data_IF_882725706543
#
_entry.id   IF_882725706543
#
_cell.length_a   1.000
_cell.length_b   1.000
_cell.length_c   1.000
_cell.angle_alpha   90.00
_cell.angle_beta   90.00
_cell.angle_gamma   90.00
#
_symmetry.space_group_name_H-M   'P 1'
#
loop_
_entity.id
_entity.type
_entity.pdbx_description
1 polymer ?
#
# COMPACT_ATOMS: atom_id res chain seq x y z
N UNK A 1 26.13 -12.79 35.08
CA UNK A 1 25.65 -13.24 34.12
C UNK A 1 23.69 -13.50 33.86
N UNK A 2 23.20 -12.03 34.25
CA UNK A 2 21.75 -11.94 34.17
C UNK A 2 21.78 -10.91 32.80
N UNK A 3 22.80 -10.35 32.23
CA UNK A 3 22.51 -9.54 30.60
C UNK A 3 22.04 -10.48 29.49
N UNK A 4 22.56 -12.01 29.66
CA UNK A 4 22.03 -12.60 28.10
C UNK A 4 20.45 -13.20 28.16
N UNK A 5 19.79 -12.56 29.25
CA UNK A 5 18.04 -13.09 29.56
C UNK A 5 17.35 -12.13 29.11
N UNK A 6 18.10 -10.76 29.26
CA UNK A 6 16.93 -9.62 28.27
C UNK A 6 17.19 -9.98 27.54
N UNK A 7 18.25 -9.88 26.46
CA UNK A 7 18.26 -9.84 24.86
C UNK A 7 17.40 -11.07 24.09
N UNK A 8 16.90 -12.26 25.16
CA UNK A 8 15.82 -13.38 24.95
C UNK A 8 14.63 -13.04 24.67
N UNK A 9 13.79 -11.73 25.56
CA UNK A 9 12.58 -11.03 25.75
C UNK A 9 12.23 -10.18 24.56
N UNK A 10 13.47 -9.82 24.12
CA UNK A 10 13.09 -8.65 22.71
C UNK A 10 13.14 -9.35 21.80
N UNK A 11 13.36 -10.42 21.49
CA UNK A 11 13.66 -11.10 20.44
C UNK A 11 12.26 -12.05 20.43
N UNK A 12 11.90 -12.30 21.43
CA UNK A 12 10.21 -12.81 21.16
C UNK A 12 9.30 -12.29 21.61
N UNK A 13 9.36 -10.50 21.76
CA UNK A 13 8.58 -9.48 21.18
C UNK A 13 8.05 -9.54 19.84
N UNK A 14 9.63 -9.16 19.13
CA UNK A 14 9.30 -9.48 17.81
C UNK A 14 8.71 -10.36 16.38
N UNK A 15 8.48 -11.63 17.64
CA UNK A 15 7.97 -12.26 16.87
C UNK A 15 6.22 -12.52 16.61
N UNK A 16 5.82 -11.14 17.31
CA UNK A 16 4.01 -11.40 17.58
C UNK A 16 3.73 -10.37 16.84
N UNK A 17 4.54 -9.24 15.94
CA UNK A 17 3.96 -8.35 15.44
C UNK A 17 4.23 -8.33 13.22
N UNK A 18 4.31 -9.80 12.84
CA UNK A 18 4.18 -9.73 11.53
C UNK A 18 2.86 -10.51 10.73
N UNK A 19 1.66 -9.88 10.58
CA UNK A 19 0.28 -10.28 10.62
C UNK A 19 0.52 -11.03 9.09
N UNK A 20 1.80 -10.51 8.16
CA UNK A 20 1.89 -11.26 7.31
C UNK A 20 1.91 -12.82 7.26
N UNK A 21 2.60 -13.22 8.35
CA UNK A 21 3.00 -14.85 8.47
C UNK A 21 1.22 -15.56 8.44
N UNK A 22 0.80 -14.97 9.13
CA UNK A 22 -0.55 -15.65 9.54
C UNK A 22 -1.49 -15.65 8.33
N UNK A 23 -1.22 -14.82 7.53
CA UNK A 23 -2.20 -14.69 5.62
C UNK A 23 -1.78 -15.20 4.84
N UNK A 24 -0.80 -16.11 5.33
CA UNK A 24 0.17 -16.88 3.90
C UNK A 24 -1.08 -18.52 4.42
N UNK A 25 -0.80 -18.87 5.58
CA UNK A 25 -1.57 -20.40 6.00
C UNK A 25 -3.15 -20.04 5.70
N UNK A 26 -3.66 -19.37 5.59
CA UNK A 26 -4.63 -19.23 5.09
C UNK A 26 -5.08 -19.27 3.47
N UNK A 27 -4.34 -18.66 2.86
CA UNK A 27 -4.39 -18.53 1.58
C UNK A 27 -4.29 -19.97 1.42
N UNK A 28 -3.11 -20.53 1.98
CA UNK A 28 -2.69 -22.24 1.39
C UNK A 28 -3.46 -23.36 1.73
N UNK A 29 -4.90 -23.04 3.15
CA UNK A 29 -5.73 -23.79 3.33
C UNK A 29 -7.28 -23.46 1.99
N UNK A 30 -7.55 -22.03 1.39
CA UNK A 30 -8.40 -21.63 0.46
C UNK A 30 -8.11 -22.49 -0.30
N UNK A 31 -6.66 -22.43 -1.13
CA UNK A 31 -6.09 -23.09 -2.38
C UNK A 31 -6.71 -24.36 -2.08
N UNK A 32 -6.17 -25.17 -0.95
CA UNK A 32 -6.45 -26.81 -0.60
C UNK A 32 -7.49 -27.11 -0.91
N UNK A 33 -8.62 -26.61 -0.13
CA UNK A 33 -9.99 -27.12 -0.35
C UNK A 33 -10.70 -26.53 -1.93
N UNK A 34 -10.39 -25.32 -2.42
CA UNK A 34 -10.59 -25.36 -3.73
C UNK A 34 -9.74 -26.79 -4.40
N UNK A 35 -8.96 -27.38 -4.28
CA UNK A 35 -8.00 -27.81 -5.61
C UNK A 35 -8.97 -29.26 -4.75
N UNK A 36 -9.36 -29.34 -3.89
CA UNK A 36 -10.13 -30.50 -3.22
C UNK A 36 -11.83 -30.08 -4.16
N UNK A 37 -12.39 -29.27 -3.96
CA UNK A 37 -13.82 -29.15 -4.36
C UNK A 37 -13.68 -29.35 -5.83
N UNK A 38 -12.75 -28.75 -6.87
CA UNK A 38 -12.54 -28.80 -8.09
C UNK A 38 -12.13 -30.56 -8.45
N UNK A 39 -11.25 -31.51 -7.57
CA UNK A 39 -11.09 -32.32 -8.15
C UNK A 39 -12.34 -33.34 -7.72
N UNK A 40 -13.25 -33.14 -6.39
CA UNK A 40 -14.45 -33.94 -6.21
C UNK A 40 -15.44 -33.56 -7.27
N UNK A 41 -15.64 -32.36 -7.42
CA UNK A 41 -16.63 -31.93 -9.41
C UNK A 41 -15.83 -33.20 -10.31
N UNK A 42 -14.77 -33.33 -10.86
CA UNK A 42 -14.16 -33.72 -11.76
C UNK A 42 -14.36 -35.71 -11.43
N UNK A 43 -14.10 -35.76 -10.21
CA UNK A 43 -14.63 -37.28 -10.12
C UNK A 43 -15.99 -37.57 -10.18
N UNK A 44 -16.72 -36.57 -9.63
CA UNK A 44 -18.43 -37.16 -9.83
C UNK A 44 -18.68 -36.80 -11.63
N UNK A 45 -18.35 -36.28 -12.44
CA UNK A 45 -18.19 -36.26 -13.98
C UNK A 45 -17.68 -37.27 -14.37
N UNK A 46 -16.51 -38.33 -13.65
CA UNK A 46 -15.74 -39.29 -14.29
C UNK A 46 -16.79 -40.37 -13.90
N UNK A 47 -17.46 -40.65 -13.02
CA UNK A 47 -18.14 -41.40 -12.30
C UNK A 47 -19.76 -41.35 -13.12
N UNK A 48 -20.05 -40.27 -13.48
CA UNK A 48 -21.45 -40.14 -14.26
C UNK A 48 -20.92 -40.57 -15.59
N UNK A 49 -19.86 -40.49 -16.13
CA UNK A 49 -19.69 -40.59 -17.46
C UNK A 49 -19.20 -42.07 -17.63
N UNK A 50 -18.92 -42.81 -16.74
CA UNK A 50 -18.25 -44.12 -16.48
C UNK A 50 -19.48 -45.04 -16.77
N UNK A 51 -20.46 -44.75 -16.25
CA UNK A 51 -21.87 -45.30 -16.32
C UNK A 51 -23.01 -45.58 -17.62
N UNK A 52 -22.19 -44.34 -18.89
CA UNK A 52 -23.54 -44.39 -19.77
C UNK A 52 -22.73 -44.49 -21.02
N UNK A 53 -24.44 -44.81 -22.33
CA UNK A 53 -23.69 -44.65 -22.97
C UNK A 53 -22.85 -43.95 -24.17
N UNK A 54 -22.01 -44.29 -24.70
CA UNK A 54 -20.90 -43.55 -25.25
C UNK A 54 -21.57 -41.97 -26.19
N UNK A 55 -22.38 -42.44 -26.61
CA UNK A 55 -23.16 -41.18 -27.54
C UNK A 55 -23.71 -40.22 -25.79
N UNK A 56 -24.62 -40.78 -25.20
CA UNK A 56 -24.78 -39.44 -23.96
C UNK A 56 -23.71 -39.15 -23.63
N UNK A 57 -22.48 -39.70 -23.37
CA UNK A 57 -21.14 -38.78 -22.59
C UNK A 57 -20.52 -37.99 -23.22
N UNK A 58 -20.79 -38.23 -24.67
CA UNK A 58 -19.93 -37.00 -25.84
C UNK A 58 -20.72 -35.79 -25.60
N UNK A 59 -22.05 -36.11 -25.77
CA UNK A 59 -23.39 -34.70 -24.95
C UNK A 59 -22.90 -33.86 -23.77
N UNK A 60 -22.61 -35.00 -22.95
CA UNK A 60 -22.26 -33.98 -21.60
C UNK A 60 -20.97 -33.66 -21.99
N UNK A 61 -19.74 -34.36 -22.58
CA UNK A 61 -18.52 -33.72 -22.57
C UNK A 61 -18.29 -32.56 -23.37
N UNK A 62 -19.25 -32.07 -24.72
CA UNK A 62 -19.14 -31.21 -25.02
C UNK A 62 -19.94 -30.15 -24.74
N UNK A 63 -21.03 -30.23 -23.95
CA UNK A 63 -21.49 -29.45 -22.98
C UNK A 63 -20.93 -28.75 -21.59
N UNK A 64 -20.35 -29.75 -21.32
CA UNK A 64 -18.66 -29.34 -20.32
C UNK A 64 -18.01 -28.19 -20.72
N UNK A 65 -17.54 -28.83 -21.72
CA UNK A 65 -16.27 -28.12 -22.36
C UNK A 65 -16.80 -26.97 -22.93
N UNK A 66 -18.08 -26.27 -23.45
CA UNK A 66 -18.71 -25.20 -23.98
C UNK A 66 -18.88 -24.40 -23.10
N UNK A 67 -19.90 -24.66 -22.05
CA UNK A 67 -19.74 -24.43 -20.56
C UNK A 67 -18.74 -23.55 -19.92
N UNK A 68 -17.53 -24.35 -19.87
CA UNK A 68 -16.32 -24.17 -19.56
C UNK A 68 -15.32 -22.43 -20.23
N UNK A 69 -15.89 -23.04 -21.55
CA UNK A 69 -14.94 -21.73 -22.18
C UNK A 69 -15.93 -20.82 -22.02
N UNK A 70 -17.29 -20.74 -22.36
CA UNK A 70 -18.09 -19.19 -21.99
C UNK A 70 -18.46 -18.98 -20.72
N UNK A 71 -18.26 -19.46 -20.23
CA UNK A 71 -17.69 -18.89 -17.74
C UNK A 71 -16.17 -18.40 -18.03
N UNK A 72 -15.44 -18.67 -18.98
CA UNK A 72 -14.11 -17.59 -19.11
C UNK A 72 -14.17 -16.54 -19.70
N UNK A 73 -15.14 -16.29 -20.81
CA UNK A 73 -15.12 -15.16 -21.80
C UNK A 73 -16.76 -14.03 -20.61
N UNK A 74 -17.28 -14.38 -20.54
CA UNK A 74 -18.69 -13.64 -20.13
C UNK A 74 -18.76 -13.24 -18.86
N UNK A 75 -18.58 -12.05 -18.50
CA UNK A 75 -18.83 -11.34 -16.99
C UNK A 75 -19.69 -11.18 -16.57
N UNK A 76 -21.24 -11.14 -16.95
CA UNK A 76 -22.27 -10.61 -16.87
C UNK A 76 -23.71 -11.64 -16.16
N UNK A 77 -24.46 -11.15 -15.76
CA UNK A 77 -25.67 -11.32 -15.14
C UNK A 77 -26.33 -12.62 -15.83
N UNK A 78 -26.06 -12.91 -17.74
CA UNK A 78 -26.51 -13.69 -18.17
C UNK A 78 -25.77 -14.82 -18.25
N UNK A 79 -24.77 -15.13 -17.35
CA UNK A 79 -24.19 -16.27 -17.21
C UNK A 79 -25.28 -17.51 -16.80
N UNK A 80 -26.22 -17.38 -15.40
CA UNK A 80 -27.03 -17.56 -14.87
C UNK A 80 -28.36 -17.88 -15.69
N UNK A 81 -28.88 -17.19 -16.86
CA UNK A 81 -30.25 -17.40 -17.38
C UNK A 81 -29.45 -18.28 -18.52
N UNK A 82 -28.49 -18.30 -19.35
CA UNK A 82 -27.76 -18.91 -20.08
C UNK A 82 -27.61 -20.70 -19.71
N UNK A 83 -26.97 -20.62 -18.31
CA UNK A 83 -27.16 -22.02 -17.70
C UNK A 83 -28.60 -22.97 -17.70
N UNK A 84 -29.24 -21.91 -17.11
CA UNK A 84 -30.28 -22.51 -16.54
C UNK A 84 -31.43 -22.84 -18.02
N UNK A 85 -31.18 -22.38 -19.18
CA UNK A 85 -31.60 -22.53 -20.55
C UNK A 85 -30.82 -23.36 -21.30
N UNK A 86 -29.71 -23.60 -21.17
CA UNK A 86 -28.72 -24.81 -21.40
C UNK A 86 -29.20 -26.06 -20.77
N UNK A 87 -29.49 -25.84 -19.02
CA UNK A 87 -29.92 -27.33 -18.40
C UNK A 87 -30.76 -27.54 -18.88
N UNK A 88 -31.93 -26.65 -19.26
CA UNK A 88 -33.23 -26.59 -19.50
C UNK A 88 -33.51 -27.78 -21.09
N UNK A 89 -32.72 -27.03 -22.26
CA UNK A 89 -32.67 -27.49 -23.54
C UNK A 89 -31.95 -29.11 -23.18
N UNK A 90 -31.00 -29.68 -22.43
CA UNK A 90 -30.39 -31.05 -22.25
C UNK A 90 -31.57 -32.08 -21.47
N UNK A 91 -32.17 -30.85 -20.12
CA UNK A 91 -33.35 -32.32 -19.82
C UNK A 91 -34.58 -32.23 -20.82
N UNK A 92 -34.70 -30.63 -21.65
CA UNK A 92 -35.80 -31.44 -22.63
C UNK A 92 -35.64 -32.58 -23.84
N UNK A 93 -34.13 -32.41 -24.29
CA UNK A 93 -33.74 -32.98 -25.75
C UNK A 93 -33.93 -34.62 -24.58
N UNK A 94 -33.30 -35.05 -23.39
CA UNK A 94 -33.04 -36.25 -22.64
C UNK A 94 -34.77 -36.92 -22.78
N UNK A 95 -35.85 -35.94 -22.45
CA UNK A 95 -37.21 -36.52 -22.18
C UNK A 95 -37.37 -36.47 -23.45
N UNK A 96 -37.68 -36.39 -24.57
CA UNK A 96 -38.00 -36.33 -25.94
C UNK A 96 -37.60 -37.37 -26.94
N UNK A 97 -36.54 -37.80 -26.53
CA UNK A 97 -35.50 -38.92 -27.40
C UNK A 97 -35.87 -40.18 -26.83
N UNK A 98 -36.51 -40.89 -25.49
CA UNK A 98 -36.10 -42.54 -25.63
C UNK A 98 -37.55 -42.71 -24.32
N UNK A 99 -37.70 -44.13 -24.52
CA UNK A 99 -38.54 -45.08 -24.14
C UNK A 99 -38.49 -45.47 -22.89
N UNK A 100 -37.95 -44.88 -21.76
CA UNK A 100 -37.52 -45.74 -20.63
C UNK A 100 -38.45 -45.17 -19.56
N UNK A 101 -38.20 -46.15 -18.26
CA UNK A 101 -38.86 -45.94 -16.93
C UNK A 101 -38.75 -44.74 -16.46
N UNK A 102 -39.81 -43.95 -16.46
CA UNK A 102 -39.37 -42.67 -15.43
C UNK A 102 -38.98 -42.27 -14.38
N UNK A 103 -38.85 -43.44 -13.82
CA UNK A 103 -38.01 -43.07 -12.49
C UNK A 103 -36.04 -43.16 -13.11
N UNK A 104 -35.92 -43.70 -13.74
CA UNK A 104 -34.74 -43.56 -14.41
C UNK A 104 -33.92 -41.86 -15.02
N UNK A 105 -35.00 -41.73 -15.76
CA UNK A 105 -35.36 -40.45 -16.11
C UNK A 105 -35.59 -38.69 -14.76
N UNK A 106 -35.41 -39.63 -13.82
CA UNK A 106 -36.04 -38.58 -12.75
C UNK A 106 -34.74 -38.47 -12.00
N UNK A 107 -34.01 -39.14 -11.71
CA UNK A 107 -32.57 -39.76 -11.21
C UNK A 107 -31.44 -39.12 -11.44
N UNK A 108 -31.63 -39.27 -12.97
CA UNK A 108 -30.67 -38.79 -13.89
C UNK A 108 -30.54 -36.93 -13.93
N UNK A 109 -32.16 -36.16 -14.17
CA UNK A 109 -32.79 -34.74 -14.16
C UNK A 109 -31.78 -34.74 -12.96
N UNK A 110 -32.24 -34.89 -11.61
CA UNK A 110 -31.88 -34.84 -10.27
C UNK A 110 -30.37 -34.27 -10.32
N UNK A 111 -29.68 -35.34 -11.08
CA UNK A 111 -28.26 -35.71 -10.60
C UNK A 111 -27.36 -34.30 -11.92
N UNK A 112 -27.68 -34.06 -13.07
CA UNK A 112 -27.48 -32.78 -13.34
C UNK A 112 -27.74 -31.28 -13.05
N UNK A 113 -29.11 -31.57 -12.40
CA UNK A 113 -29.00 -30.25 -11.44
C UNK A 113 -28.55 -30.25 -10.47
N UNK A 114 -28.18 -30.75 -9.76
CA UNK A 114 -27.77 -30.84 -8.53
C UNK A 114 -25.67 -30.44 -8.74
N UNK A 115 -25.42 -30.91 -9.91
CA UNK A 115 -23.73 -31.15 -10.34
C UNK A 115 -24.14 -29.22 -10.84
N UNK A 116 -25.15 -29.30 -11.79
CA UNK A 116 -24.66 -27.40 -11.99
C UNK A 116 -25.11 -26.43 -10.84
N UNK A 117 -25.63 -26.64 -10.13
CA UNK A 117 -25.86 -26.13 -9.24
C UNK A 117 -24.41 -25.98 -8.08
N UNK A 118 -23.99 -26.70 -7.76
CA UNK A 118 -22.35 -26.85 -7.56
C UNK A 118 -21.20 -25.80 -8.15
N UNK A 119 -21.38 -26.46 -9.63
CA UNK A 119 -20.29 -25.40 -10.48
C UNK A 119 -20.93 -23.93 -10.12
N UNK A 120 -21.87 -23.97 -9.96
CA UNK A 120 -22.37 -22.29 -10.50
C UNK A 120 -22.13 -21.86 -8.72
N UNK A 121 -22.23 -22.43 -7.81
CA UNK A 121 -22.37 -22.23 -6.44
C UNK A 121 -20.11 -21.74 -6.29
N UNK A 122 -20.07 -22.60 -6.54
CA UNK A 122 -18.16 -22.55 -6.29
C UNK A 122 -17.77 -21.46 -6.88
N UNK A 123 -18.08 -21.42 -8.53
CA UNK A 123 -17.64 -20.37 -9.99
C UNK A 123 -18.08 -18.92 -8.86
N UNK A 124 -19.09 -18.73 -8.43
CA UNK A 124 -19.39 -17.36 -7.42
C UNK A 124 -18.38 -17.34 -6.36
N UNK A 125 -18.22 -18.44 -5.61
CA UNK A 125 -17.20 -18.30 -4.26
C UNK A 125 -16.12 -17.91 -5.07
N UNK A 126 -15.38 -18.65 -5.71
CA UNK A 126 -14.26 -18.18 -6.37
C UNK A 126 -14.28 -16.72 -6.63
N UNK A 127 -15.13 -16.34 -7.94
CA UNK A 127 -14.79 -15.17 -8.20
C UNK A 127 -14.95 -14.15 -7.08
N UNK A 128 -15.59 -14.26 -6.19
CA UNK A 128 -15.67 -13.17 -4.97
C UNK A 128 -14.59 -13.08 -3.91
N UNK A 129 -14.11 -14.43 -3.81
CA UNK A 129 -12.46 -14.46 -3.15
C UNK A 129 -11.29 -13.96 -3.82
N UNK A 130 -11.40 -14.41 -5.42
CA UNK A 130 -10.24 -13.44 -6.13
C UNK A 130 -10.13 -12.07 -6.57
N UNK A 131 -11.28 -11.62 -6.27
CA UNK A 131 -11.66 -10.64 -6.78
C UNK A 131 -11.16 -9.57 -5.32
N UNK A 132 -11.02 -10.23 -4.21
CA UNK A 132 -11.18 -8.90 -2.59
C UNK A 132 -9.31 -9.61 -2.80
N UNK A 133 -8.92 -10.88 -3.44
CA UNK A 133 -7.33 -10.84 -2.88
C UNK A 133 -6.72 -9.97 -4.35
N UNK A 134 -7.24 -9.58 -5.55
CA UNK A 134 -6.92 -8.85 -6.60
C UNK A 134 -6.41 -7.70 -5.87
N UNK A 135 -7.81 -6.91 -5.33
CA UNK A 135 -7.52 -5.58 -4.46
C UNK A 135 -6.73 -5.39 -3.56
N UNK A 136 -6.62 -6.40 -2.30
CA UNK A 136 -5.18 -6.19 -1.45
C UNK A 136 -4.62 -6.62 -2.40
N UNK A 137 -3.77 -7.31 -3.27
CA UNK A 137 -2.64 -7.03 -3.79
C UNK A 137 -2.49 -6.11 -4.51
N UNK A 138 -3.23 -5.41 -5.33
CA UNK A 138 -2.70 -3.96 -5.59
C UNK A 138 -2.71 -3.19 -4.87
N UNK A 139 -3.08 -2.81 -3.96
CA UNK A 139 -2.92 -1.61 -2.64
C UNK A 139 -1.69 -2.07 -1.99
N UNK A 140 -1.54 -3.29 -1.84
CA UNK A 140 0.31 -3.38 -1.19
C UNK A 140 0.89 -3.39 -2.78
N UNK A 141 1.11 -3.41 -3.67
CA UNK A 141 1.40 -3.07 -4.48
C UNK A 141 1.83 -1.61 -4.71
N UNK A 142 0.73 -0.87 -4.22
CA UNK A 142 1.03 0.82 -4.56
C UNK A 142 1.64 1.19 -3.07
N UNK A 143 1.35 0.84 -1.68
CA UNK A 143 2.21 0.87 -0.75
C UNK A 143 3.34 0.92 -0.88
N UNK A 144 3.85 -0.60 -1.43
CA UNK A 144 5.50 -0.74 -1.90
C UNK A 144 6.48 0.36 -2.93
N UNK A 145 5.05 0.45 -3.82
CA UNK A 145 5.58 1.44 -4.99
C UNK A 145 6.28 2.81 -4.35
N UNK A 146 5.19 3.32 -3.61
CA UNK A 146 4.91 4.75 -2.95
C UNK A 146 6.30 4.31 -1.60
N UNK A 147 6.52 3.99 -0.82
CA UNK A 147 7.64 3.09 0.01
C UNK A 147 9.11 3.34 -0.40
N UNK A 148 9.15 2.36 -1.71
CA UNK A 148 10.51 2.54 -2.91
C UNK A 148 10.14 4.23 -2.82
N UNK A 149 9.49 5.13 -3.30
CA UNK A 149 10.27 6.13 -3.89
C UNK A 149 10.39 7.28 -2.47
N UNK A 150 9.84 6.57 -1.62
CA UNK A 150 10.63 7.03 -0.51
C UNK A 150 11.86 7.10 -0.07
N UNK A 151 12.68 5.43 -0.48
CA UNK A 151 14.07 5.24 0.08
C UNK A 151 14.74 6.07 -0.96
N UNK A 152 14.20 6.04 -2.70
CA UNK A 152 15.05 6.42 -3.38
C UNK A 152 15.44 7.67 -3.21
N UNK A 153 14.21 8.85 -2.64
CA UNK A 153 14.73 9.94 -2.70
C UNK A 153 15.57 10.08 -1.94
N UNK A 154 15.27 9.66 -0.51
CA UNK A 154 16.91 9.39 0.54
C UNK A 154 17.98 9.16 -0.12
N UNK A 155 17.91 8.10 -0.81
CA UNK A 155 19.66 7.34 -1.51
C UNK A 155 19.79 8.65 -2.44
N UNK A 156 18.99 9.45 -2.77
CA UNK A 156 19.53 10.67 -3.57
C UNK A 156 19.91 11.62 -3.01
N UNK A 157 19.50 12.07 -1.72
CA UNK A 157 19.65 13.04 -0.74
C UNK A 157 20.83 12.66 -0.39
N UNK A 158 21.60 11.22 0.51
CA UNK A 158 22.48 10.85 0.68
C UNK A 158 23.80 10.54 -0.16
N UNK A 159 23.36 9.93 -1.90
CA UNK A 159 24.34 10.66 -2.99
C UNK A 159 24.94 12.02 -2.72
N UNK A 160 24.23 13.38 -2.87
CA UNK A 160 24.10 14.11 -3.34
C UNK A 160 25.22 15.18 -1.71
N UNK A 161 24.98 14.47 -1.10
CA UNK A 161 25.30 15.02 0.57
C UNK A 161 26.98 14.10 0.47
N UNK A 162 27.49 12.76 -0.19
CA UNK A 162 28.74 12.26 0.20
C UNK A 162 29.23 12.53 -0.96
N UNK A 163 29.07 13.65 -1.87
CA UNK A 163 29.96 13.57 -3.33
C UNK A 163 30.21 15.20 -3.31
N UNK A 164 29.80 15.69 -2.19
CA UNK A 164 30.24 17.40 -2.27
C UNK A 164 31.20 17.57 -0.42
N UNK A 165 32.52 18.28 -0.81
CA UNK A 165 33.30 18.76 0.53
C UNK A 165 33.15 20.20 0.81
N UNK A 166 31.58 20.54 0.40
CA UNK A 166 30.96 21.93 0.88
C UNK A 166 29.63 22.04 1.61
N UNK A 167 29.39 21.91 2.52
CA UNK A 167 28.57 22.20 3.54
C UNK A 167 27.36 22.95 3.20
N UNK A 168 27.60 24.24 2.57
CA UNK A 168 26.45 24.82 2.03
C UNK A 168 26.35 24.62 0.75
N UNK A 169 27.03 23.61 -0.52
CA UNK A 169 26.62 23.28 -1.44
C UNK A 169 25.71 22.28 -1.57
N UNK A 170 25.87 21.71 -0.34
CA UNK A 170 25.25 20.14 0.00
C UNK A 170 23.80 20.40 0.80
N UNK A 171 23.66 21.60 1.46
CA UNK A 171 22.40 22.11 1.69
C UNK A 171 21.50 23.14 0.68
N UNK A 172 22.11 23.49 -0.22
CA UNK A 172 21.46 23.95 -1.47
C UNK A 172 20.51 22.94 -2.61
N UNK A 173 21.74 22.13 -2.59
CA UNK A 173 21.33 20.73 -3.51
C UNK A 173 20.22 19.99 -2.94
N UNK A 174 20.31 19.33 -1.72
CA UNK A 174 19.66 18.46 -0.81
C UNK A 174 18.17 19.93 -0.78
N UNK A 175 18.38 20.96 -0.51
CA UNK A 175 16.94 21.76 -0.20
C UNK A 175 16.31 21.25 -1.50
N UNK A 176 16.99 21.50 -2.68
CA UNK A 176 16.23 21.57 -3.87
C UNK A 176 15.71 20.39 -4.09
N UNK A 177 16.11 19.24 -4.06
CA UNK A 177 15.96 17.96 -4.33
C UNK A 177 14.74 17.83 -3.18
N UNK A 178 14.89 18.17 -2.15
CA UNK A 178 13.76 18.56 -1.35
C UNK A 178 12.55 18.64 -1.51
N UNK A 179 12.12 20.15 -2.34
CA UNK A 179 11.67 20.82 -2.65
C UNK A 179 10.57 19.99 -4.62
N UNK A 180 11.82 19.64 -4.64
CA UNK A 180 10.60 18.85 -5.75
C UNK A 180 10.02 17.35 -5.42
N UNK A 181 10.97 16.92 -4.20
CA UNK A 181 10.03 15.76 -3.67
C UNK A 181 8.69 16.00 -3.31
N UNK A 182 8.70 16.81 -2.35
CA UNK A 182 7.42 17.42 -1.57
C UNK A 182 6.34 18.49 -2.45
N UNK A 183 7.24 19.11 -3.05
CA UNK A 183 6.41 20.00 -4.24
C UNK A 183 5.68 20.94 -4.16
N UNK A 184 6.88 21.78 -3.22
CA UNK A 184 6.35 22.93 -1.70
C UNK A 184 7.27 24.03 -3.05
N UNK A 185 6.67 25.31 -2.38
CA UNK A 185 7.23 26.50 -3.43
C UNK A 185 8.30 26.77 -2.79
N UNK A 186 8.82 27.11 -1.77
CA UNK A 186 9.98 27.48 -1.21
C UNK A 186 10.33 26.95 0.28
N UNK A 187 11.10 26.88 0.58
CA UNK A 187 12.26 26.68 1.47
C UNK A 187 13.54 27.27 2.03
N UNK A 188 13.71 26.76 3.23
CA UNK A 188 15.08 27.73 4.40
C UNK A 188 15.55 26.40 4.94
N UNK A 189 17.33 26.57 4.66
CA UNK A 189 18.01 25.75 5.76
C UNK A 189 18.65 26.58 6.70
N UNK A 190 18.23 27.14 7.85
CA UNK A 190 18.78 27.42 9.16
C UNK A 190 20.33 26.22 9.77
N UNK A 191 21.33 27.55 9.77
CA UNK A 191 22.07 26.81 10.84
C UNK A 191 22.07 27.96 11.92
N UNK A 192 22.55 26.92 13.20
CA UNK A 192 22.90 27.63 14.30
C UNK A 192 24.26 27.51 14.57
N UNK A 193 24.96 28.46 15.09
CA UNK A 193 26.02 28.57 15.51
C UNK A 193 26.34 28.22 17.20
N UNK A 194 27.16 27.13 17.69
CA UNK A 194 27.22 26.33 18.76
C UNK A 194 27.44 27.79 19.95
N UNK A 195 28.70 28.33 19.63
CA UNK A 195 29.01 29.00 20.49
C UNK A 195 28.36 30.47 20.75
N UNK A 196 27.37 31.36 19.95
CA UNK A 196 26.59 32.10 20.26
C UNK A 196 25.30 31.69 20.56
N UNK A 197 24.71 30.77 19.72
CA UNK A 197 23.21 30.13 19.52
C UNK A 197 22.91 31.07 18.53
N UNK A 198 23.30 31.60 18.17
CA UNK A 198 22.96 32.58 16.51
C UNK A 198 22.38 31.77 15.99
N UNK A 199 21.49 31.97 15.30
CA UNK A 199 20.93 30.92 13.87
C UNK A 199 21.08 32.30 12.41
N UNK A 200 21.23 30.89 11.28
CA UNK A 200 21.38 31.60 9.97
C UNK A 200 21.07 31.31 9.60
N UNK A 201 20.70 31.59 8.16
CA UNK A 201 20.42 31.21 6.89
C UNK A 201 21.51 30.26 5.93
N UNK A 202 21.14 28.96 6.03
CA UNK A 202 22.88 28.82 5.16
C UNK A 202 22.19 28.54 3.88
N UNK A 203 21.35 28.17 3.25
CA UNK A 203 20.53 27.95 2.29
C UNK A 203 18.60 28.21 2.00
N UNK A 204 18.53 29.03 0.58
CA UNK A 204 17.52 29.72 0.68
C UNK A 204 16.82 28.77 -0.31
N UNK A 205 15.53 28.46 -0.96
CA UNK A 205 14.72 28.40 -2.30
C UNK A 205 13.34 28.98 -2.77
N UNK A 206 13.25 29.36 -3.36
CA UNK A 206 11.83 29.96 -3.55
C UNK A 206 11.20 31.38 -2.95
N UNK A 207 12.10 32.05 -2.16
CA UNK A 207 12.02 33.23 -1.74
C UNK A 207 12.72 34.58 -2.13
N UNK A 208 12.10 35.47 -1.91
CA UNK A 208 12.53 37.00 -3.25
C UNK A 208 13.54 37.22 -1.90
N UNK A 209 14.39 38.07 -2.89
CA UNK A 209 15.88 38.73 -1.95
C UNK A 209 15.48 39.76 -1.30
N UNK A 210 14.16 40.91 -0.86
CA UNK A 210 13.78 41.77 0.28
C UNK A 210 13.11 40.64 1.12
N UNK A 211 13.04 39.95 1.04
CA UNK A 211 11.62 39.01 1.86
C UNK A 211 12.92 38.63 2.73
N UNK A 212 14.22 37.35 1.85
CA UNK A 212 15.62 37.05 3.16
C UNK A 212 15.90 38.21 3.66
N UNK A 213 16.17 38.83 3.13
CA UNK A 213 17.35 40.35 3.82
C UNK A 213 16.39 40.60 4.69
N UNK A 214 14.96 40.75 4.87
CA UNK A 214 14.18 41.13 6.10
C UNK A 214 14.43 39.92 6.94
N UNK A 215 14.47 38.67 6.52
CA UNK A 215 14.64 37.56 7.70
C UNK A 215 15.87 37.62 8.18
N UNK A 216 16.67 37.77 7.35
CA UNK A 216 18.40 37.87 7.96
C UNK A 216 18.58 39.33 8.86
N UNK A 217 17.80 40.40 8.50
CA UNK A 217 18.19 41.56 9.41
C UNK A 217 17.20 41.32 10.66
N UNK A 218 16.17 40.82 10.45
CA UNK A 218 15.40 40.36 11.91
C UNK A 218 16.20 39.68 12.48
N UNK A 219 17.33 38.90 12.60
CA UNK A 219 17.88 38.07 13.24
C UNK A 219 17.23 36.47 13.37
N UNK A 220 17.55 35.71 13.30
CA UNK A 220 16.69 34.31 13.72
C UNK A 220 17.35 34.43 15.37
N UNK A 221 16.16 34.72 15.81
CA UNK A 221 16.34 35.61 17.21
C UNK A 221 17.07 33.98 17.98
N UNK A 222 16.82 34.12 19.06
CA UNK A 222 17.71 32.85 20.59
C UNK A 222 16.66 31.35 19.87
N UNK A 223 17.71 30.43 19.62
CA UNK A 223 16.88 29.20 19.35
C UNK A 223 15.71 28.48 19.71
N UNK A 224 15.85 28.87 21.54
CA UNK A 224 14.39 29.18 21.91
C UNK A 224 13.03 28.95 21.94
N UNK A 225 12.82 30.12 20.81
CA UNK A 225 12.06 30.69 20.27
C UNK A 225 11.26 29.42 18.78
N UNK A 226 11.87 28.30 18.47
CA UNK A 226 11.81 27.42 17.49
C UNK A 226 10.94 26.24 18.22
N UNK A 227 9.82 25.72 18.02
CA UNK A 227 9.79 24.83 18.77
C UNK A 227 9.94 23.79 18.21
N UNK A 228 10.38 23.54 17.08
CA UNK A 228 11.20 21.99 16.47
C UNK A 228 12.21 22.10 16.89
N UNK A 229 12.86 23.22 17.39
CA UNK A 229 14.32 23.50 17.90
C UNK A 229 14.22 22.73 19.52
N UNK A 230 13.27 23.57 19.97
CA UNK A 230 13.25 23.37 21.48
C UNK A 230 12.84 21.56 21.74
N UNK A 231 11.80 20.55 20.73
CA UNK A 231 11.47 19.56 20.96
C UNK A 231 12.05 18.61 20.54
N UNK A 232 13.01 19.19 19.79
CA UNK A 232 14.17 17.76 18.53
C UNK A 232 13.53 16.97 18.35
N UNK A 233 12.06 17.33 17.73
CA UNK A 233 10.71 17.05 16.69
C UNK A 233 10.29 17.69 15.56
N UNK A 234 9.54 17.56 14.77
CA UNK A 234 9.27 17.71 13.27
C UNK A 234 8.22 18.30 13.88
N UNK A 235 7.90 20.14 13.73
CA UNK A 235 6.34 20.66 13.65
C UNK A 235 6.17 20.93 12.21
N UNK A 236 4.81 20.53 12.37
CA UNK A 236 3.72 20.61 11.32
C UNK A 236 2.78 22.25 11.79
N UNK A 237 2.52 22.43 11.06
CA UNK A 237 2.15 23.62 10.80
C UNK A 237 0.90 23.98 9.07
N UNK A 238 -0.33 23.51 9.44
CA UNK A 238 -1.54 23.26 8.35
C UNK A 238 -1.63 24.92 7.77
N UNK A 239 -1.88 26.02 8.88
CA UNK A 239 -2.04 27.32 8.47
C UNK A 239 -1.30 28.17 8.91
N UNK A 240 -0.16 29.26 8.32
CA UNK A 240 0.16 30.00 8.60
C UNK A 240 -0.40 30.97 9.05
N UNK A 241 -1.64 31.18 9.01
CA UNK A 241 -2.64 32.39 9.52
C UNK A 241 -2.59 32.50 10.43
N UNK A 242 -2.20 31.24 11.68
CA UNK A 242 -2.57 30.53 12.78
C UNK A 242 -1.62 31.27 13.66
N UNK A 243 -1.93 31.52 15.29
CA UNK A 243 -0.79 32.00 15.96
C UNK A 243 0.58 31.02 16.45
N UNK A 244 0.05 29.68 15.92
CA UNK A 244 0.72 28.74 16.16
C UNK A 244 1.83 28.16 15.13
N UNK A 245 2.29 29.31 14.33
CA UNK A 245 3.26 29.50 13.39
C UNK A 245 4.28 29.99 14.00
N UNK A 246 5.74 29.24 13.37
CA UNK A 246 7.26 29.71 14.72
C UNK A 246 7.04 31.36 13.88
N UNK A 247 7.74 32.21 14.76
CA UNK A 247 7.61 33.20 15.01
C UNK A 247 8.45 34.28 14.18
N UNK A 248 9.33 33.17 13.44
CA UNK A 248 10.38 34.12 12.22
C UNK A 248 9.95 33.82 10.96
N UNK A 249 8.15 32.69 11.05
CA UNK A 249 7.34 32.94 9.80
C UNK A 249 6.46 34.04 9.97
N UNK A 250 6.82 35.05 10.89
CA UNK A 250 5.37 36.33 11.12
C UNK A 250 5.17 37.14 10.37
N UNK A 251 6.09 37.22 9.25
CA UNK A 251 5.41 37.92 7.82
C UNK A 251 4.70 37.12 6.99
N UNK A 252 4.55 35.55 7.27
CA UNK A 252 4.01 34.84 6.20
C UNK A 252 2.30 34.51 6.72
N UNK A 253 1.74 34.72 6.08
CA UNK A 253 0.31 34.31 6.89
C UNK A 253 -0.65 33.87 5.57
N UNK A 254 -0.07 32.85 4.81
CA UNK A 254 -0.45 32.18 3.74
C UNK A 254 0.45 30.68 3.71
N UNK A 255 -0.45 29.48 3.36
CA UNK A 255 0.22 28.78 3.38
C UNK A 255 0.33 27.50 4.47
N UNK A 256 1.13 26.41 4.03
CA UNK A 256 1.48 25.23 5.33
C UNK A 256 3.04 25.18 5.40
N UNK A 257 3.32 24.58 6.67
CA UNK A 257 4.93 24.85 6.62
C UNK A 257 4.93 23.61 7.59
N UNK A 258 6.27 22.87 7.29
CA UNK A 258 6.75 21.75 7.70
C UNK A 258 8.21 22.15 8.20
N UNK A 259 8.77 21.95 9.48
CA UNK A 259 9.99 22.20 10.25
C UNK A 259 10.70 21.16 10.89
N UNK A 260 11.73 20.95 10.00
CA UNK A 260 12.29 19.51 10.85
C UNK A 260 13.73 19.96 11.27
N UNK A 261 14.00 19.52 12.58
CA UNK A 261 15.29 19.05 13.21
C UNK A 261 16.29 18.79 12.42
N UNK A 262 17.47 19.06 11.91
CA UNK A 262 18.54 18.02 11.06
C UNK A 262 19.85 17.93 12.50
N UNK A 263 20.40 16.99 13.17
CA UNK A 263 21.09 17.33 14.08
C UNK A 263 22.10 15.91 13.21
N UNK A 264 23.26 16.57 13.68
CA UNK A 264 24.59 15.27 13.78
C UNK A 264 24.24 14.94 15.15
N UNK A 265 24.44 13.36 14.83
CA UNK A 265 24.79 12.31 15.99
C UNK A 265 26.49 12.48 16.54
N UNK A 266 26.22 12.28 17.64
CA UNK A 266 25.61 11.53 18.81
C UNK A 266 26.34 12.10 20.00
N UNK A 267 25.52 13.04 21.10
CA UNK A 267 25.61 12.67 22.34
C UNK A 267 24.18 12.63 23.14
N UNK A 268 23.67 11.45 22.88
CA UNK A 268 22.53 10.76 23.99
C UNK A 268 22.92 10.46 25.33
N UNK A 269 24.37 10.94 25.78
CA UNK A 269 24.45 10.85 27.02
C UNK A 269 25.27 12.09 28.04
N UNK A 270 23.90 12.83 28.01
CA UNK A 270 23.88 13.26 29.31
C UNK A 270 24.61 14.17 29.72
N UNK A 271 25.23 14.98 29.19
CA UNK A 271 24.76 16.78 29.39
C UNK A 271 24.83 17.82 28.45
N UNK A 272 23.92 18.43 28.70
CA UNK A 272 23.72 19.75 27.51
C UNK A 272 25.14 20.15 27.80
N UNK A 273 25.52 20.57 26.41
CA UNK A 273 26.39 21.01 25.63
C UNK A 273 26.16 21.15 24.32
N UNK A 274 25.41 21.71 23.47
CA UNK A 274 24.96 22.07 22.36
C UNK A 274 26.60 21.79 21.49
N UNK A 275 26.64 21.22 21.06
CA UNK A 275 28.40 21.07 20.84
C UNK A 275 28.01 20.60 19.19
N UNK A 276 26.70 20.43 18.47
CA UNK A 276 26.31 20.03 16.97
C UNK A 276 25.64 20.89 16.02
N UNK A 277 26.17 21.82 15.35
CA UNK A 277 25.69 22.15 14.35
C UNK A 277 23.88 21.71 14.07
N UNK A 278 23.09 22.52 14.59
CA UNK A 278 21.43 22.61 14.53
C UNK A 278 20.86 23.48 13.40
N UNK A 279 20.83 22.50 12.64
CA UNK A 279 20.51 22.68 11.08
C UNK A 279 19.11 22.73 11.28
N UNK A 280 17.79 23.62 10.33
CA UNK A 280 16.63 23.45 10.69
C UNK A 280 15.96 23.64 9.07
N UNK A 281 15.16 22.77 8.50
CA UNK A 281 14.48 22.87 7.09
C UNK A 281 13.41 23.31 7.32
N UNK A 282 12.79 24.40 6.95
CA UNK A 282 11.40 24.82 6.48
C UNK A 282 10.99 24.40 5.46
N UNK A 283 9.91 23.62 5.17
CA UNK A 283 9.41 23.53 3.32
C UNK A 283 7.71 24.55 3.94
N UNK A 284 7.79 25.42 2.95
CA UNK A 284 6.67 26.05 2.68
C UNK A 284 5.60 25.32 1.53
N UNK A 285 4.79 25.41 2.04
CA UNK A 285 3.80 25.33 0.07
C UNK A 285 2.12 25.85 0.20
N UNK A 286 2.52 26.84 -0.56
CA UNK A 286 1.77 27.85 -1.15
C UNK A 286 0.18 27.46 -1.51
N UNK A 287 0.11 26.06 -1.85
CA UNK A 287 -1.10 26.03 -2.28
C UNK A 287 -2.28 25.61 -1.76
N UNK A 288 -3.17 26.89 -1.31
CA UNK A 288 -3.82 27.19 -1.47
C UNK A 288 -4.38 28.59 -1.58
N UNK A 289 -4.42 28.82 -3.03
CA UNK A 289 -5.38 29.73 -3.41
C UNK A 289 -6.52 29.19 -4.55
#
# INVERSE_FOLDING_TARGET
>A
MTEVQETNRSLKSAWWMNPRLMQMDEMKRATWVLALAIGAGVFMLFACTFRVSTITALVILLNSVLLGIYSVISASRGRYLLLVILTGLLALELVLRREGSSLFMLSVLIRFLAAGLLITFFTTLLTQSVQKLYLNMHRLALERKAALSRVNALVGVITAISTKNRLREIFTDGLDEAMKVFGADSGLVYGVDPDTGGVSIMSSFGYDGELLETMERKGVGNIRSCQACSLMKPVVVDDLATDDKCHYLSGIDTGSSICLPITSGEDLRGNQQFTDTLSYVYILDSTYT
#
